data_IF_093826512400
#
_entry.id   IF_093826512400
#
_cell.length_a   1.000
_cell.length_b   1.000
_cell.length_c   1.000
_cell.angle_alpha   90.00
_cell.angle_beta   90.00
_cell.angle_gamma   90.00
#
_symmetry.space_group_name_H-M   'P 1'
#
loop_
_entity.id
_entity.type
_entity.pdbx_description
1 polymer ?
#
# COMPACT_ATOMS: atom_id res chain seq x y z
N UNK A 1 18.85 22.43 -24.59
CA UNK A 1 18.38 21.12 -24.44
C UNK A 1 18.26 20.85 -22.87
N UNK A 2 16.84 20.46 -22.77
CA UNK A 2 15.96 19.80 -21.35
C UNK A 2 16.50 18.75 -21.28
N UNK A 3 17.51 18.06 -20.59
CA UNK A 3 18.10 17.17 -20.03
C UNK A 3 17.09 16.40 -19.15
N UNK A 4 15.77 15.40 -19.91
CA UNK A 4 15.44 14.74 -18.85
C UNK A 4 15.89 13.54 -17.86
N UNK A 5 16.12 14.48 -16.75
CA UNK A 5 16.57 13.60 -15.55
C UNK A 5 15.47 12.57 -15.16
N UNK A 6 15.06 11.83 -15.91
CA UNK A 6 14.81 10.73 -15.63
C UNK A 6 15.17 9.91 -14.09
N UNK A 7 15.10 10.52 -13.43
CA UNK A 7 15.27 9.78 -11.89
C UNK A 7 14.67 8.63 -12.06
N UNK A 8 15.44 7.33 -12.36
CA UNK A 8 14.85 6.49 -12.32
C UNK A 8 14.12 6.45 -10.72
N UNK A 9 12.72 6.03 -11.35
CA UNK A 9 11.86 6.42 -9.96
C UNK A 9 11.89 5.29 -9.03
N UNK A 10 13.21 5.32 -7.89
CA UNK A 10 13.33 4.30 -6.92
C UNK A 10 12.13 3.89 -6.07
N UNK A 11 11.17 2.58 -6.46
CA UNK A 11 10.23 2.94 -5.41
C UNK A 11 10.59 2.94 -4.21
N UNK A 12 9.44 3.40 -3.28
CA UNK A 12 9.87 3.88 -1.79
C UNK A 12 10.08 2.06 -0.88
N UNK A 13 10.88 1.96 -0.32
CA UNK A 13 11.30 0.34 0.37
C UNK A 13 9.91 0.19 0.99
N UNK A 14 8.83 0.55 1.50
CA UNK A 14 7.93 -0.13 1.74
C UNK A 14 6.80 -0.76 0.89
N UNK A 15 6.97 0.16 -0.72
CA UNK A 15 6.21 -0.32 -1.50
C UNK A 15 7.16 -1.55 -1.97
N UNK A 16 8.29 -2.01 -1.83
CA UNK A 16 9.16 -2.59 -2.46
C UNK A 16 8.86 -3.72 -1.56
N UNK A 17 8.91 -3.76 -0.20
CA UNK A 17 8.58 -4.82 0.93
C UNK A 17 7.09 -5.34 0.47
N UNK A 18 6.18 -4.44 0.60
CA UNK A 18 4.88 -4.93 -0.09
C UNK A 18 4.57 -5.85 -1.44
N UNK A 19 5.11 -5.58 -2.50
CA UNK A 19 5.13 -6.15 -3.77
C UNK A 19 6.05 -7.35 -3.50
N UNK A 20 7.02 -7.36 -2.91
CA UNK A 20 8.01 -8.62 -2.42
C UNK A 20 7.05 -9.73 -1.83
N UNK A 21 6.19 -9.01 -0.72
CA UNK A 21 5.84 -10.11 -0.05
C UNK A 21 4.67 -10.95 -0.64
N UNK A 22 4.28 -10.62 -1.91
CA UNK A 22 3.10 -11.08 -2.79
C UNK A 22 3.49 -12.11 -3.60
N UNK A 23 4.60 -11.37 -4.32
CA UNK A 23 5.13 -11.95 -5.85
C UNK A 23 6.16 -13.26 -4.79
N UNK A 24 6.29 -13.13 -4.34
CA UNK A 24 7.58 -14.22 -3.48
C UNK A 24 7.07 -15.48 -3.27
N UNK A 25 5.92 -15.56 -2.51
CA UNK A 25 5.03 -16.09 -2.40
C UNK A 25 3.95 -16.61 -3.37
N UNK A 26 4.07 -15.67 -4.16
CA UNK A 26 2.98 -16.50 -6.12
C UNK A 26 3.98 -17.12 -6.60
N UNK A 27 5.67 -16.59 -6.48
CA UNK A 27 6.48 -17.20 -7.45
C UNK A 27 7.07 -18.87 -6.23
N UNK A 28 6.49 -19.41 -5.61
CA UNK A 28 6.62 -20.12 -4.25
C UNK A 28 5.80 -21.27 -4.76
N UNK A 29 4.27 -20.69 -5.02
CA UNK A 29 3.32 -21.49 -5.33
C UNK A 29 3.29 -21.65 -6.51
N UNK A 30 3.20 -21.48 -7.39
CA UNK A 30 3.31 -21.56 -8.77
C UNK A 30 5.31 -21.90 -9.83
N UNK A 31 5.65 -21.97 -9.07
CA UNK A 31 7.56 -21.75 -9.51
C UNK A 31 7.44 -22.98 -10.34
N UNK A 32 6.76 -23.85 -10.61
CA UNK A 32 7.24 -24.94 -12.02
C UNK A 32 5.87 -24.77 -13.01
N UNK A 33 4.61 -24.05 -13.09
CA UNK A 33 4.19 -23.70 -14.14
C UNK A 33 4.58 -22.44 -15.09
N UNK A 34 3.43 -22.04 -16.08
CA UNK A 34 3.66 -21.36 -17.05
C UNK A 34 2.56 -20.46 -16.72
N UNK A 35 3.02 -19.47 -16.97
CA UNK A 35 1.85 -17.89 -16.57
C UNK A 35 0.49 -18.23 -17.29
N UNK A 36 0.49 -19.03 -18.20
CA UNK A 36 -0.52 -19.50 -19.66
C UNK A 36 -1.76 -19.89 -18.89
N UNK A 37 -0.89 -21.28 -18.12
CA UNK A 37 -1.59 -22.16 -17.31
C UNK A 37 -2.53 -21.98 -16.61
N UNK A 38 -2.32 -20.69 -15.80
CA UNK A 38 -2.54 -19.99 -14.47
C UNK A 38 -4.09 -19.75 -14.95
N UNK A 39 -5.11 -20.27 -14.18
CA UNK A 39 -6.55 -20.23 -14.29
C UNK A 39 -7.09 -19.32 -13.25
N UNK A 40 -8.22 -18.47 -13.43
CA UNK A 40 -8.30 -17.58 -12.38
C UNK A 40 -8.82 -18.19 -11.59
N UNK A 41 -9.63 -19.13 -11.10
CA UNK A 41 -9.69 -19.78 -10.08
C UNK A 41 -9.32 -20.43 -9.48
N UNK A 42 -7.85 -20.96 -9.86
CA UNK A 42 -6.45 -20.94 -8.97
C UNK A 42 -5.80 -20.21 -8.19
N UNK A 43 -6.47 -18.60 -8.90
CA UNK A 43 -5.52 -17.53 -8.67
C UNK A 43 -6.74 -16.90 -7.19
N UNK A 44 -7.76 -17.02 -7.56
CA UNK A 44 -8.75 -16.77 -6.36
C UNK A 44 -8.18 -17.48 -5.40
N UNK A 45 -8.30 -18.82 -5.43
CA UNK A 45 -7.96 -19.58 -4.31
C UNK A 45 -6.84 -19.32 -3.72
N UNK A 46 -5.54 -19.05 -4.27
CA UNK A 46 -4.34 -18.29 -3.90
C UNK A 46 -4.44 -17.12 -3.56
N UNK A 47 -5.29 -15.92 -3.70
CA UNK A 47 -5.59 -14.60 -3.22
C UNK A 47 -6.23 -14.97 -1.75
N UNK A 48 -7.40 -16.05 -1.65
CA UNK A 48 -8.32 -16.24 -0.60
C UNK A 48 -7.32 -16.75 0.47
N UNK A 49 -6.72 -17.37 0.32
CA UNK A 49 -4.87 -18.31 1.08
C UNK A 49 -4.61 -17.52 1.91
N UNK A 50 -3.84 -16.34 0.74
CA UNK A 50 -2.79 -15.65 1.17
C UNK A 50 -3.89 -14.04 2.25
N UNK A 51 -5.07 -14.38 2.21
CA UNK A 51 -5.31 -13.18 2.92
C UNK A 51 -6.83 -13.77 3.72
N UNK A 52 -6.81 -14.70 4.14
CA UNK A 52 -7.66 -15.46 5.27
C UNK A 52 -8.18 -14.25 6.15
N UNK A 53 -7.19 -14.24 6.85
CA UNK A 53 -7.41 -13.44 8.34
C UNK A 53 -7.15 -11.70 7.96
N UNK A 54 -6.78 -11.06 6.62
CA UNK A 54 -6.85 -9.53 6.33
C UNK A 54 -7.89 -9.01 6.66
N UNK A 55 -7.79 -7.83 6.60
CA UNK A 55 -8.62 -6.59 6.38
C UNK A 55 -9.00 -6.02 4.68
N UNK A 56 -10.15 -6.14 4.38
CA UNK A 56 -10.92 -5.82 2.88
C UNK A 56 -9.94 -4.82 2.79
N UNK A 57 -8.99 -3.76 3.29
CA UNK A 57 -8.41 -2.91 2.42
C UNK A 57 -6.63 -3.67 2.10
N UNK A 58 -6.19 -4.61 3.57
CA UNK A 58 -5.15 -5.52 2.75
C UNK A 58 -5.33 -6.56 1.76
N UNK A 59 -6.54 -6.94 1.70
CA UNK A 59 -7.03 -7.69 0.45
C UNK A 59 -7.06 -7.14 -0.61
N UNK A 60 -7.62 -6.18 -0.93
CA UNK A 60 -7.69 -5.13 -1.89
C UNK A 60 -6.30 -4.94 -2.33
N UNK A 61 -5.05 -4.26 -1.62
CA UNK A 61 -3.61 -4.49 -2.04
C UNK A 61 -3.10 -5.37 -2.50
N UNK A 62 -3.11 -6.56 -2.17
CA UNK A 62 -2.52 -7.83 -1.97
C UNK A 62 -3.16 -7.90 -3.63
N UNK A 63 -4.51 -8.29 -3.81
CA UNK A 63 -5.05 -8.36 -5.10
C UNK A 63 -3.86 -7.37 -6.13
N UNK A 64 -4.14 -5.45 -6.09
CA UNK A 64 -3.74 -5.03 -6.35
C UNK A 64 -2.09 -5.31 -7.09
N UNK A 65 -1.59 -5.88 -6.38
CA UNK A 65 0.04 -5.62 -6.78
C UNK A 65 0.26 -7.20 -7.94
N UNK A 66 -0.83 -8.00 -7.68
CA UNK A 66 -1.25 -9.49 -8.31
C UNK A 66 -1.20 -9.50 -9.68
N UNK A 67 -2.68 -8.02 -9.67
CA UNK A 67 -2.94 -7.54 -11.11
C UNK A 67 -2.41 -6.47 -11.44
N UNK A 68 -1.49 -5.81 -11.02
CA UNK A 68 -0.38 -5.03 -11.73
C UNK A 68 0.88 -5.59 -12.59
N UNK A 69 1.03 -6.92 -11.84
CA UNK A 69 1.69 -7.96 -12.30
C UNK A 69 1.71 -8.62 -13.81
N UNK A 70 0.67 -8.73 -13.69
CA UNK A 70 -0.09 -9.74 -14.98
C UNK A 70 -0.12 -8.44 -15.86
N UNK A 71 -0.73 -7.45 -15.48
CA UNK A 71 -0.67 -6.51 -16.60
C UNK A 71 0.56 -5.98 -17.19
N UNK A 72 2.07 -5.88 -16.28
CA UNK A 72 3.18 -5.65 -16.94
C UNK A 72 3.69 -7.08 -17.99
N UNK A 73 3.50 -8.03 -17.68
CA UNK A 73 3.73 -9.39 -18.24
C UNK A 73 3.10 -9.37 -19.47
N UNK A 74 1.93 -8.63 -19.73
CA UNK A 74 0.69 -8.60 -20.82
C UNK A 74 1.22 -7.82 -21.71
N UNK A 75 1.42 -6.18 -21.36
CA UNK A 75 2.15 -5.89 -22.05
C UNK A 75 3.87 -5.49 -22.14
N UNK A 76 5.06 -6.67 -22.35
CA UNK A 76 5.72 -6.13 -22.23
C UNK A 76 6.32 -8.10 -22.77
N UNK A 77 5.78 -8.90 -22.38
CA UNK A 77 6.38 -10.27 -22.82
C UNK A 77 5.31 -11.25 -23.46
N UNK A 78 4.05 -10.85 -22.92
CA UNK A 78 2.93 -11.97 -23.84
C UNK A 78 1.35 -11.10 -24.24
N UNK A 79 1.28 -10.29 -24.82
CA UNK A 79 0.06 -9.39 -25.38
C UNK A 79 -1.11 -10.09 -25.57
N UNK A 80 -1.05 -11.52 -25.59
CA UNK A 80 -2.37 -12.62 -26.22
C UNK A 80 -2.65 -13.34 -24.54
N UNK A 81 -1.71 -12.79 -23.47
CA UNK A 81 -2.60 -13.66 -22.30
C UNK A 81 -3.45 -13.07 -22.14
N UNK A 82 -4.30 -13.64 -21.36
CA UNK A 82 -5.67 -13.31 -20.83
C UNK A 82 -5.54 -12.84 -18.98
N UNK A 83 -5.63 -11.78 -18.60
CA UNK A 83 -5.39 -11.77 -17.34
C UNK A 83 -6.47 -12.31 -16.31
N UNK A 84 -6.18 -13.32 -15.63
CA UNK A 84 -6.60 -14.15 -14.76
C UNK A 84 -7.00 -13.57 -13.60
N UNK A 85 -6.78 -12.39 -13.06
CA UNK A 85 -7.66 -11.35 -12.30
C UNK A 85 -8.48 -10.72 -12.99
N UNK A 86 -8.77 -10.50 -14.04
CA UNK A 86 -9.76 -9.80 -14.41
C UNK A 86 -11.03 -9.84 -14.38
N UNK A 87 -11.72 -11.21 -13.43
CA UNK A 87 -13.09 -11.65 -13.56
C UNK A 87 -13.60 -11.36 -12.80
N UNK A 88 -15.06 -10.93 -12.72
CA UNK A 88 -15.83 -9.90 -12.04
C UNK A 88 -15.96 -10.83 -10.77
N UNK A 89 -15.85 -12.14 -10.87
CA UNK A 89 -16.00 -12.46 -8.98
C UNK A 89 -14.90 -11.94 -7.99
N UNK A 90 -13.19 -12.58 -8.83
CA UNK A 90 -12.54 -12.09 -8.10
C UNK A 90 -12.34 -10.42 -7.52
N UNK A 91 -13.23 -9.55 -8.86
CA UNK A 91 -12.83 -8.09 -8.21
C UNK A 91 -14.47 -7.63 -7.43
N UNK A 92 -15.07 -8.60 -7.39
CA UNK A 92 -16.44 -8.58 -6.39
C UNK A 92 -15.98 -8.84 -5.06
N UNK A 93 -14.86 -10.21 -4.63
CA UNK A 93 -14.60 -10.81 -3.64
C UNK A 93 -13.58 -9.44 -3.01
N UNK A 94 -12.33 -9.18 -3.91
CA UNK A 94 -11.35 -8.26 -3.65
C UNK A 94 -11.55 -6.45 -3.95
N UNK A 95 -13.11 -6.00 -3.31
CA UNK A 95 -13.87 -4.83 -4.26
C UNK A 95 -12.68 -4.00 -3.08
N UNK A 96 -12.56 -2.55 -3.58
CA UNK A 96 -12.29 -1.51 -2.46
C UNK A 96 -12.80 -1.70 -1.37
N UNK A 97 -12.39 -1.27 -0.12
CA UNK A 97 -12.78 -1.07 1.12
C UNK A 97 -13.70 0.19 1.55
N UNK A 98 -14.89 0.39 1.87
CA UNK A 98 -15.35 1.67 2.37
C UNK A 98 -14.68 2.36 2.73
N UNK A 99 -14.64 3.90 2.51
CA UNK A 99 -13.64 4.55 3.57
C UNK A 99 -14.33 4.65 4.71
N UNK A 100 -13.62 4.57 5.93
CA UNK A 100 -13.93 4.80 6.92
C UNK A 100 -14.08 6.12 7.36
N UNK A 101 -15.31 6.70 8.04
CA UNK A 101 -15.08 8.02 8.50
C UNK A 101 -14.61 7.49 10.04
N UNK A 102 -13.32 8.27 9.80
CA UNK A 102 -13.01 8.51 11.74
C UNK A 102 -14.04 9.70 12.55
N UNK A 103 -13.92 9.37 13.42
CA UNK A 103 -13.93 10.81 14.24
C UNK A 103 -13.86 11.51 14.06
N UNK A 104 -13.46 12.91 13.80
CA UNK A 104 -12.88 13.95 13.61
C UNK A 104 -13.00 13.75 15.72
N UNK A 105 -11.07 14.02 16.17
CA UNK A 105 -11.59 14.88 17.12
C UNK A 105 -11.72 16.46 17.32
N UNK A 106 -12.53 16.83 18.21
CA UNK A 106 -12.73 18.10 18.57
C UNK A 106 -10.93 19.08 19.01
N UNK A 107 -11.02 20.53 18.43
CA UNK A 107 -9.98 21.55 19.24
C UNK A 107 -9.86 21.14 20.74
N UNK A 108 -10.89 21.19 21.42
CA UNK A 108 -10.72 21.30 22.76
C UNK A 108 -10.07 19.86 23.33
N UNK A 109 -10.52 18.67 23.24
CA UNK A 109 -9.73 17.72 23.35
C UNK A 109 -8.33 17.63 22.94
N UNK A 110 -8.47 18.12 21.38
CA UNK A 110 -6.70 17.55 21.30
C UNK A 110 -5.62 18.85 21.83
N UNK A 111 -6.07 19.97 22.29
CA UNK A 111 -5.68 20.84 23.57
C UNK A 111 -5.14 20.61 24.49
N UNK A 112 -5.98 19.84 25.09
CA UNK A 112 -6.42 19.35 26.28
C UNK A 112 -5.05 18.05 26.55
N UNK A 113 -5.22 17.10 25.37
CA UNK A 113 -4.41 15.97 25.12
C UNK A 113 -2.82 16.79 25.09
N UNK A 114 -2.92 17.86 24.42
CA UNK A 114 -1.36 18.49 24.20
C UNK A 114 -1.09 18.44 25.76
N UNK A 115 -2.06 19.42 26.75
CA UNK A 115 -1.46 19.63 27.63
C UNK A 115 -1.34 19.27 28.76
N UNK A 116 -1.82 17.79 28.76
CA UNK A 116 -1.68 16.53 29.48
C UNK A 116 -0.61 15.93 29.83
N UNK A 117 0.06 16.35 28.42
CA UNK A 117 1.40 15.32 28.19
C UNK A 117 3.06 16.31 28.72
N UNK A 118 3.23 15.42 30.05
CA UNK A 118 4.49 16.10 30.74
C UNK A 118 5.65 16.11 29.86
N UNK A 119 5.89 14.65 29.02
CA UNK A 119 7.40 14.88 28.41
C UNK A 119 6.73 16.07 26.86
N UNK A 120 8.05 16.64 27.00
CA UNK A 120 8.46 18.00 26.06
C UNK A 120 8.14 17.09 24.70
N UNK A 121 9.13 16.50 24.47
CA UNK A 121 9.45 16.18 23.14
C UNK A 121 8.33 15.33 22.60
N UNK A 122 7.02 14.56 23.41
CA UNK A 122 6.47 13.91 22.87
C UNK A 122 5.23 15.37 22.62
N UNK A 123 4.89 16.28 23.11
CA UNK A 123 4.18 17.48 23.71
C UNK A 123 4.18 18.43 22.35
N UNK A 124 5.94 18.69 22.36
CA UNK A 124 5.91 19.36 20.62
C UNK A 124 5.70 18.26 19.75
N UNK A 125 5.88 17.13 19.70
CA UNK A 125 5.10 16.50 18.48
C UNK A 125 3.58 16.52 18.04
N UNK A 126 3.29 16.18 19.47
CA UNK A 126 1.69 16.36 18.65
C UNK A 126 1.57 17.63 18.22
N UNK A 127 1.79 18.83 18.91
CA UNK A 127 1.80 20.16 18.66
C UNK A 127 1.97 20.59 17.25
N UNK A 128 2.96 19.73 16.71
CA UNK A 128 3.75 20.25 15.26
C UNK A 128 2.46 19.27 14.20
N UNK A 129 1.92 18.04 14.48
CA UNK A 129 1.00 17.83 13.97
C UNK A 129 -0.87 17.83 14.11
N UNK A 130 -1.00 18.50 15.08
CA UNK A 130 -1.95 19.44 15.56
C UNK A 130 -2.12 20.82 14.70
N UNK A 131 -1.22 21.80 15.08
CA UNK A 131 -1.36 22.95 14.53
C UNK A 131 -0.70 23.02 12.97
N UNK A 132 0.58 22.47 12.49
CA UNK A 132 1.20 22.38 11.42
C UNK A 132 0.78 21.42 10.75
N UNK A 133 -0.09 20.41 10.98
CA UNK A 133 -0.78 19.46 10.09
C UNK A 133 -0.10 18.57 9.43
N UNK A 134 1.27 18.13 10.12
CA UNK A 134 2.36 17.23 10.00
C UNK A 134 2.36 15.70 9.68
N UNK A 135 2.51 15.31 9.12
CA UNK A 135 2.57 13.84 9.41
C UNK A 135 3.53 13.14 10.11
N UNK A 136 2.98 12.50 10.94
CA UNK A 136 4.15 11.80 12.14
C UNK A 136 5.60 11.26 11.30
N UNK A 137 5.26 10.44 10.61
CA UNK A 137 6.88 10.37 9.83
C UNK A 137 7.44 11.67 9.28
N UNK A 138 7.48 12.93 8.77
CA UNK A 138 7.36 14.18 8.77
C UNK A 138 8.06 15.02 9.73
N UNK A 139 7.38 15.13 10.93
CA UNK A 139 7.98 15.32 12.75
C UNK A 139 8.66 14.69 12.98
N UNK A 140 8.63 13.28 12.71
CA UNK A 140 9.91 12.75 13.64
C UNK A 140 11.29 12.70 12.31
N UNK A 141 11.27 13.63 11.21
CA UNK A 141 12.26 13.90 10.42
C UNK A 141 12.64 15.14 10.13
N UNK A 142 11.93 15.56 11.28
CA UNK A 142 12.49 17.80 11.43
C UNK A 142 13.56 17.73 12.00
N UNK A 143 14.70 18.12 11.14
CA UNK A 143 16.13 18.94 11.28
C UNK A 143 16.26 20.46 11.71
N UNK A 144 16.98 20.88 12.50
CA UNK A 144 17.23 22.49 13.11
C UNK A 144 17.08 23.62 11.78
N UNK A 145 17.85 23.35 11.26
CA UNK A 145 18.03 23.67 9.54
C UNK A 145 16.82 23.97 8.80
N UNK A 146 15.58 23.15 9.04
CA UNK A 146 14.36 23.65 8.42
C UNK A 146 13.75 24.37 9.44
N UNK A 147 13.84 25.06 10.15
CA UNK A 147 13.22 26.26 10.81
C UNK A 147 14.12 26.95 10.83
N UNK A 148 13.89 28.60 10.24
CA UNK A 148 14.64 29.58 9.98
C UNK A 148 14.24 30.34 10.86
#
# INVERSE_FOLDING_TARGET
>A
MITWNIIEQIPKKNTVKTCEFVLSRFAAHFSKRDLVSINHEEILSFLVSLTRDNNQSTKRNRYSVLTSFYNFTINTVLPDLPNPCNTAIIKKVFRRPQPIQWQIVDKEIVDEIIFRKMNIRNRLMLEHMARGGMRIGKVLKLRPCYIQ
#
